data_IF_464581145579
#
_entry.id   IF_464581145579
#
_cell.length_a   1.000
_cell.length_b   1.000
_cell.length_c   1.000
_cell.angle_alpha   90.00
_cell.angle_beta   90.00
_cell.angle_gamma   90.00
#
_symmetry.space_group_name_H-M   'P 1'
#
loop_
_entity.id
_entity.type
_entity.pdbx_description
1 polymer ?
#
# COMPACT_ATOMS: atom_id res chain seq x y z
N UNK A 1 -5.13 -2.49 -24.38
CA UNK A 1 -4.10 -1.74 -24.43
C UNK A 1 -3.51 -0.85 -23.07
N UNK A 2 -2.57 -1.19 -22.75
CA UNK A 2 -2.16 -0.26 -21.36
C UNK A 2 -2.28 1.08 -21.76
N UNK A 3 -3.07 1.81 -20.33
CA UNK A 3 -3.13 3.13 -20.65
C UNK A 3 -2.00 3.89 -19.84
N UNK A 4 -1.70 5.30 -20.09
CA UNK A 4 -1.30 6.23 -19.52
C UNK A 4 -1.51 5.93 -17.74
N UNK A 5 -0.12 6.20 -17.09
CA UNK A 5 -0.55 6.07 -15.89
C UNK A 5 -1.19 7.56 -15.04
N UNK A 6 -0.82 8.48 -15.72
CA UNK A 6 -1.78 9.95 -15.36
C UNK A 6 -3.23 10.12 -15.71
N UNK A 7 -4.58 10.10 -14.76
CA UNK A 7 -5.75 10.28 -14.89
C UNK A 7 -6.18 11.59 -16.48
N UNK A 8 -6.43 11.51 -16.92
CA UNK A 8 -7.01 12.67 -18.18
C UNK A 8 -7.49 13.85 -17.45
N UNK A 9 -7.75 14.31 -16.07
CA UNK A 9 -7.92 15.53 -15.48
C UNK A 9 -6.95 16.29 -14.43
N UNK A 10 -6.00 15.50 -14.13
CA UNK A 10 -5.12 16.44 -13.74
C UNK A 10 -3.37 15.85 -13.76
N UNK A 11 -2.83 16.01 -15.02
CA UNK A 11 -1.55 15.87 -15.25
C UNK A 11 -1.06 17.37 -15.76
N UNK A 12 -0.10 17.83 -15.16
CA UNK A 12 0.73 19.42 -15.54
C UNK A 12 2.20 19.39 -15.86
N UNK A 13 2.66 20.19 -16.76
CA UNK A 13 3.26 20.53 -17.15
C UNK A 13 4.26 21.36 -15.94
N UNK A 14 5.58 20.78 -14.98
CA UNK A 14 6.06 21.47 -14.03
C UNK A 14 7.25 22.75 -14.41
N UNK A 15 6.49 23.63 -14.17
CA UNK A 15 7.37 24.87 -14.45
C UNK A 15 8.89 25.00 -13.37
N UNK A 16 8.82 24.44 -12.13
CA UNK A 16 9.84 24.72 -10.93
C UNK A 16 10.74 22.96 -11.32
N UNK A 17 12.05 23.68 -10.28
CA UNK A 17 12.89 22.23 -10.52
C UNK A 17 13.01 21.74 -8.89
N UNK A 18 12.93 20.32 -8.61
CA UNK A 18 12.41 19.65 -7.78
C UNK A 18 11.90 18.21 -7.91
N UNK A 19 12.41 17.32 -7.31
CA UNK A 19 11.64 15.47 -7.44
C UNK A 19 9.97 15.76 -7.65
N UNK A 20 9.74 14.94 -8.95
CA UNK A 20 8.36 15.04 -9.55
C UNK A 20 7.41 14.37 -8.48
N UNK A 21 6.73 14.57 -8.32
CA UNK A 21 5.33 14.51 -7.17
C UNK A 21 4.26 13.86 -8.30
N UNK A 22 4.08 12.50 -8.18
CA UNK A 22 2.52 11.53 -8.90
C UNK A 22 1.79 11.55 -7.68
N UNK A 23 0.54 12.16 -8.02
CA UNK A 23 -0.49 11.65 -6.45
C UNK A 23 -1.57 11.00 -7.14
N UNK A 24 -2.16 9.70 -6.21
CA UNK A 24 -3.03 8.66 -6.57
C UNK A 24 -4.54 9.47 -6.52
N UNK A 25 -4.90 9.13 -7.26
CA UNK A 25 -6.90 9.72 -7.17
C UNK A 25 -7.23 9.52 -6.22
N UNK A 26 -6.90 9.40 -4.93
CA UNK A 26 -7.50 9.05 -3.89
C UNK A 26 -7.73 10.19 -3.02
N UNK A 27 -6.65 10.86 -3.56
CA UNK A 27 -5.76 12.32 -2.73
C UNK A 27 -6.48 13.25 -2.96
N UNK A 28 -6.99 14.55 -2.36
CA UNK A 28 -7.10 15.74 -2.92
C UNK A 28 -6.09 16.97 -3.08
N UNK A 29 -5.80 17.25 -4.58
CA UNK A 29 -4.71 18.11 -4.83
C UNK A 29 -5.93 19.84 -5.24
N UNK A 30 -5.36 20.63 -4.73
CA UNK A 30 -6.06 21.77 -4.54
C UNK A 30 -6.51 22.22 -6.12
N UNK A 31 -7.65 22.69 -6.77
CA UNK A 31 -7.89 23.01 -8.05
C UNK A 31 -8.10 22.09 -8.91
N UNK A 32 -8.51 20.60 -8.64
CA UNK A 32 -8.33 19.36 -9.38
C UNK A 32 -9.16 19.06 -8.65
N UNK A 33 -9.75 18.08 -9.73
CA UNK A 33 -11.47 16.91 -9.16
C UNK A 33 -10.33 15.37 -8.29
N UNK A 34 -11.11 14.74 -7.70
CA UNK A 34 -10.63 13.72 -6.99
C UNK A 34 -11.60 12.70 -7.02
N UNK A 35 -11.11 11.66 -8.37
CA UNK A 35 -12.13 10.69 -8.77
C UNK A 35 -12.14 9.37 -8.16
N UNK A 36 -11.28 8.58 -7.18
CA UNK A 36 -11.10 7.75 -6.52
C UNK A 36 -11.58 6.56 -7.55
N UNK A 37 -10.81 6.67 -8.57
CA UNK A 37 -10.92 5.33 -9.31
C UNK A 37 -12.24 5.01 -9.81
N UNK A 38 -13.18 5.73 -9.76
CA UNK A 38 -14.93 5.54 -10.13
C UNK A 38 -15.58 7.25 -10.78
N UNK A 39 -16.00 7.06 -11.84
CA UNK A 39 -16.47 8.25 -12.65
C UNK A 39 -17.68 8.82 -11.69
N UNK A 40 -18.54 8.27 -11.83
CA UNK A 40 -19.39 8.82 -10.43
C UNK A 40 -19.50 9.79 -9.13
N UNK A 41 -17.62 9.66 -8.65
CA UNK A 41 -17.31 10.13 -7.78
C UNK A 41 -15.94 11.37 -8.19
N UNK A 42 -15.83 11.39 -9.53
CA UNK A 42 -15.47 12.67 -9.70
C UNK A 42 -15.88 14.07 -9.50
N UNK A 43 -15.65 14.82 -8.55
CA UNK A 43 -16.06 15.73 -7.73
C UNK A 43 -15.98 16.92 -8.19
N UNK A 44 -16.28 17.96 -7.88
CA UNK A 44 -16.02 19.05 -7.94
C UNK A 44 -14.38 19.32 -7.37
N UNK A 45 -13.58 20.50 -8.19
CA UNK A 45 -12.34 20.97 -7.82
C UNK A 45 -11.90 20.93 -6.30
N UNK A 46 -10.97 20.49 -5.78
CA UNK A 46 -11.00 20.50 -4.15
C UNK A 46 -10.30 21.90 -3.60
N UNK A 47 -10.57 22.43 -2.95
CA UNK A 47 -10.54 23.92 -2.27
C UNK A 47 -9.13 23.90 -2.00
N UNK A 48 -8.49 22.60 -1.35
CA UNK A 48 -7.00 22.42 -0.84
C UNK A 48 -6.40 21.20 -1.29
N UNK A 49 -4.92 21.42 -1.03
CA UNK A 49 -4.37 20.03 -1.05
C UNK A 49 -4.54 19.34 0.41
N UNK A 50 -4.61 18.03 -0.10
CA UNK A 50 -4.67 17.07 1.37
C UNK A 50 -3.23 17.59 1.75
N UNK A 51 -3.41 17.03 3.47
CA UNK A 51 -2.05 17.43 3.94
C UNK A 51 -0.78 16.38 3.72
N UNK A 52 -1.10 15.55 3.62
CA UNK A 52 -0.43 14.82 2.70
C UNK A 52 0.45 15.25 1.40
N UNK A 53 -0.05 15.96 0.92
CA UNK A 53 0.42 16.67 -0.11
C UNK A 53 1.18 17.90 -0.03
N UNK A 54 0.51 18.53 0.98
CA UNK A 54 0.60 19.66 1.17
C UNK A 54 2.06 19.93 1.70
N UNK A 55 2.42 19.11 2.62
CA UNK A 55 3.53 18.30 3.22
C UNK A 55 5.24 18.08 2.47
N UNK A 56 4.30 17.39 1.03
CA UNK A 56 5.34 16.66 -0.05
C UNK A 56 5.86 17.79 -1.02
N UNK A 57 4.72 19.06 -0.83
CA UNK A 57 5.12 19.83 -2.21
C UNK A 57 5.84 20.96 -1.89
N UNK A 58 6.37 20.89 0.03
CA UNK A 58 7.88 21.77 0.15
C UNK A 58 9.04 21.56 -0.53
N UNK A 59 9.20 19.97 -0.43
CA UNK A 59 9.99 19.50 -1.32
C UNK A 59 10.38 18.78 -2.80
N UNK A 60 9.00 18.94 -3.57
CA UNK A 60 8.49 18.47 -4.67
C UNK A 60 7.81 19.52 -5.33
N UNK A 61 7.83 19.06 -6.70
CA UNK A 61 6.81 19.87 -7.48
C UNK A 61 6.31 18.70 -7.97
N UNK A 62 4.87 18.68 -8.09
CA UNK A 62 3.29 18.13 -8.39
C UNK A 62 3.53 18.00 -10.20
N UNK A 63 3.53 16.85 -10.89
CA UNK A 63 3.35 16.51 -12.11
C UNK A 63 1.79 15.63 -12.14
N UNK A 64 1.66 14.99 -11.41
CA UNK A 64 0.24 14.60 -12.26
C UNK A 64 -0.52 13.79 -11.35
N UNK A 65 -1.92 13.69 -11.10
CA UNK A 65 -2.93 12.47 -10.30
C UNK A 65 -2.67 10.98 -11.40
N UNK A 66 -2.71 10.15 -10.55
CA UNK A 66 -2.27 8.72 -10.67
C UNK A 66 -3.71 8.02 -10.76
N UNK A 67 -3.72 7.32 -11.51
CA UNK A 67 -4.71 5.82 -11.62
C UNK A 67 -5.06 4.72 -10.69
N UNK A 68 -5.83 4.63 -10.06
CA UNK A 68 -5.92 3.67 -9.16
C UNK A 68 -7.00 2.73 -9.28
N UNK A 69 -6.95 1.32 -8.12
CA UNK A 69 -8.15 0.78 -8.25
C UNK A 69 -9.03 1.85 -8.03
N UNK A 70 -10.54 0.95 -7.79
CA UNK A 70 -11.66 1.81 -8.04
C UNK A 70 -11.71 1.81 -6.38
N UNK A 71 -12.39 2.71 -6.14
CA UNK A 71 -12.17 3.01 -4.50
C UNK A 71 -11.16 2.95 -3.09
N UNK A 72 -9.87 2.66 -4.37
CA UNK A 72 -8.74 2.24 -3.68
C UNK A 72 -8.80 0.26 -3.15
N UNK A 73 -10.10 -0.49 -3.36
CA UNK A 73 -10.45 -1.38 -2.68
C UNK A 73 -10.38 -2.85 -3.54
N UNK A 74 -8.90 -2.90 -4.06
CA UNK A 74 -7.98 -3.69 -4.55
C UNK A 74 -6.65 -4.00 -4.08
N UNK A 75 -6.33 -5.18 -4.66
CA UNK A 75 -4.80 -4.72 -4.84
C UNK A 75 -4.31 -5.92 -6.54
N UNK A 76 -5.52 -5.05 -6.90
CA UNK A 76 -5.05 -5.63 -8.55
C UNK A 76 -4.69 -4.85 -9.61
N UNK A 77 -4.09 -4.02 -9.24
CA UNK A 77 -3.58 -2.54 -10.39
C UNK A 77 -4.97 -2.35 -11.17
N UNK A 78 -6.02 -2.73 -11.55
CA UNK A 78 -6.78 -2.91 -12.68
C UNK A 78 -8.20 -2.15 -12.20
N UNK A 79 -8.47 -0.97 -12.83
CA UNK A 79 -9.83 -0.81 -13.09
C UNK A 79 -10.62 -0.99 -14.10
N UNK A 80 -12.32 -1.04 -13.90
CA UNK A 80 -12.45 -1.38 -15.03
C UNK A 80 -13.55 -0.33 -15.77
N UNK A 81 -13.33 1.01 -15.05
CA UNK A 81 -14.00 2.60 -15.79
C UNK A 81 -12.75 2.98 -16.62
N UNK A 82 -11.13 2.97 -16.04
CA UNK A 82 -10.24 3.60 -17.00
C UNK A 82 -9.40 3.08 -17.58
N UNK A 83 -9.29 1.72 -17.09
CA UNK A 83 -8.35 0.10 -17.63
C UNK A 83 -7.25 0.05 -16.44
N UNK A 84 -5.97 -0.56 -17.18
CA UNK A 84 -4.98 -1.01 -16.36
C UNK A 84 -3.73 -0.05 -17.16
N UNK A 85 -2.46 0.51 -16.09
CA UNK A 85 -1.36 1.54 -16.30
C UNK A 85 -0.61 0.01 -16.88
N UNK A 86 0.16 0.74 -17.66
CA UNK A 86 1.20 -0.41 -17.81
C UNK A 86 2.68 -0.45 -16.61
N UNK A 87 2.87 -1.90 -16.91
CA UNK A 87 4.28 -1.78 -15.81
C UNK A 87 5.56 -2.21 -16.74
N UNK A 88 5.99 -0.55 -16.63
CA UNK A 88 7.67 -0.54 -17.01
C UNK A 88 8.66 -1.61 -16.41
N UNK A 89 8.77 -2.01 -15.29
CA UNK A 89 9.62 -3.17 -14.78
C UNK A 89 9.34 -4.76 -15.35
N UNK A 90 7.69 -4.59 -15.47
CA UNK A 90 7.48 -6.10 -16.03
C UNK A 90 6.08 -6.24 -17.31
N UNK A 91 6.48 -5.52 -18.60
CA UNK A 91 5.86 -5.32 -19.86
C UNK A 91 4.94 -7.00 -19.34
N UNK A 92 3.47 -6.11 -19.84
CA UNK A 92 2.64 -7.58 -19.93
C UNK A 92 1.97 -8.00 -19.13
N UNK A 93 2.41 -7.55 -17.52
CA UNK A 93 1.94 -7.99 -16.33
C UNK A 93 1.18 -6.79 -15.17
N UNK A 94 0.79 -6.99 -14.56
CA UNK A 94 0.02 -5.99 -13.63
C UNK A 94 0.76 -5.14 -12.84
N UNK A 95 0.44 -3.78 -12.73
CA UNK A 95 1.63 -2.78 -11.62
C UNK A 95 1.50 -3.21 -9.95
N UNK A 96 0.25 -4.08 -10.31
CA UNK A 96 -0.49 -4.24 -8.49
C UNK A 96 -0.79 -3.12 -7.75
N UNK A 97 -2.15 -3.15 -6.90
CA UNK A 97 -3.26 -1.55 -6.41
C UNK A 97 -3.27 -1.88 -5.40
N UNK A 98 -3.71 -1.33 -4.71
CA UNK A 98 -4.01 0.21 -5.09
C UNK A 98 -3.72 0.91 -6.19
N UNK A 99 -2.61 1.50 -5.69
CA UNK A 99 -1.76 2.56 -6.04
C UNK A 99 -0.90 2.02 -7.46
N UNK A 100 -1.57 2.02 -8.10
CA UNK A 100 -1.39 1.30 -9.26
C UNK A 100 -0.47 2.23 -10.39
N UNK A 101 -1.21 3.43 -10.35
CA UNK A 101 -0.97 4.76 -11.50
C UNK A 101 0.40 5.50 -10.61
N UNK A 102 0.44 5.21 -9.66
CA UNK A 102 1.54 5.92 -8.61
C UNK A 102 2.88 5.28 -8.85
N UNK A 103 2.82 3.85 -8.62
CA UNK A 103 4.04 2.90 -9.61
C UNK A 103 4.22 3.06 -10.99
N UNK A 104 3.49 2.79 -11.29
CA UNK A 104 3.73 3.01 -12.90
C UNK A 104 4.72 4.37 -13.45
N UNK A 105 4.14 5.51 -12.74
CA UNK A 105 4.65 6.60 -13.30
C UNK A 105 6.18 6.51 -12.70
N UNK A 106 6.17 6.44 -11.21
CA UNK A 106 7.96 5.75 -10.91
C UNK A 106 8.66 5.16 -11.78
N UNK A 107 8.41 4.12 -11.79
CA UNK A 107 9.20 2.56 -12.56
C UNK A 107 8.82 3.04 -14.04
N UNK A 108 8.31 3.57 -14.43
CA UNK A 108 8.24 4.43 -15.78
C UNK A 108 9.27 6.14 -16.13
N UNK A 109 10.03 6.43 -14.69
CA UNK A 109 10.31 7.72 -14.45
C UNK A 109 10.24 8.80 -15.21
N UNK A 110 8.76 8.69 -14.94
CA UNK A 110 7.62 9.72 -15.23
C UNK A 110 7.58 10.53 -13.89
N UNK A 111 7.56 10.21 -12.62
CA UNK A 111 7.79 10.77 -11.09
C UNK A 111 8.99 10.49 -10.77
N UNK A 112 9.64 10.95 -9.62
CA UNK A 112 10.46 10.50 -8.89
C UNK A 112 10.00 10.19 -7.44
N UNK A 113 8.73 10.51 -7.06
CA UNK A 113 8.23 9.93 -5.95
C UNK A 113 6.58 10.11 -6.09
N UNK A 114 6.13 8.48 -5.59
CA UNK A 114 4.63 8.73 -5.88
C UNK A 114 3.85 8.53 -4.59
N UNK A 115 3.35 9.26 -4.21
CA UNK A 115 2.39 9.50 -3.58
C UNK A 115 1.12 8.44 -3.79
N UNK A 116 0.67 7.86 -3.12
CA UNK A 116 -0.56 6.21 -2.87
C UNK A 116 -1.38 6.17 -1.29
N UNK A 117 -2.03 5.31 -1.26
CA UNK A 117 -2.67 5.06 0.05
C UNK A 117 -2.35 3.66 0.71
N UNK A 118 -1.78 3.27 1.43
CA UNK A 118 -1.49 1.71 1.79
C UNK A 118 -2.80 1.39 2.84
N UNK A 119 -3.88 0.72 2.69
CA UNK A 119 -4.96 0.26 3.94
C UNK A 119 -4.32 -1.49 3.80
N UNK A 120 -4.18 -2.35 2.96
CA UNK A 120 -3.96 -3.39 3.09
C UNK A 120 -3.17 -4.12 2.12
N UNK A 121 -1.86 -2.99 1.57
CA UNK A 121 -0.84 -3.68 0.91
C UNK A 121 -0.55 -2.80 -0.46
N UNK A 122 -1.23 -1.77 -0.27
CA UNK A 122 -1.95 -0.62 -1.53
C UNK A 122 -0.81 0.13 -2.01
N UNK A 123 0.24 0.17 -0.93
CA UNK A 123 2.14 0.40 -1.72
C UNK A 123 2.93 -0.19 -1.53
N UNK A 124 3.41 -1.41 -0.97
CA UNK A 124 3.61 -2.40 -0.56
C UNK A 124 3.90 -3.50 -1.51
N UNK A 125 2.66 -3.89 -2.21
CA UNK A 125 2.18 -4.55 -3.42
C UNK A 125 2.73 -4.15 -4.62
N UNK A 126 2.40 -2.89 -5.21
CA UNK A 126 3.36 -2.05 -6.05
C UNK A 126 4.32 -1.94 -6.41
N UNK A 127 4.73 -1.32 -5.09
CA UNK A 127 6.70 -1.48 -4.82
C UNK A 127 6.85 -2.74 -5.22
N UNK A 128 6.72 -4.07 -5.04
CA UNK A 128 6.99 -5.53 -5.38
C UNK A 128 6.67 -5.74 -6.74
N UNK A 129 5.80 -5.31 -7.40
CA UNK A 129 5.78 -5.83 -8.77
C UNK A 129 6.23 -4.64 -9.28
N UNK A 130 6.52 -3.41 -9.28
CA UNK A 130 7.45 -2.43 -10.51
C UNK A 130 8.95 -2.50 -9.91
N UNK A 131 9.41 -3.05 -9.08
CA UNK A 131 10.74 -3.10 -8.49
C UNK A 131 10.75 -1.54 -7.99
N UNK A 132 10.27 -1.18 -7.26
CA UNK A 132 10.25 0.63 -6.34
C UNK A 132 10.78 -0.06 -5.09
N UNK A 133 10.96 0.97 -4.06
CA UNK A 133 10.94 1.00 -2.79
C UNK A 133 9.73 1.57 -2.37
N UNK A 134 8.56 1.07 -1.08
CA UNK A 134 7.83 1.43 -0.62
C UNK A 134 7.40 1.28 0.65
N UNK A 135 6.87 2.36 1.14
CA UNK A 135 6.74 3.21 2.25
C UNK A 135 5.31 3.10 2.64
N UNK A 136 5.04 2.39 3.84
CA UNK A 136 3.43 2.45 4.77
C UNK A 136 4.08 3.53 6.12
N UNK A 137 3.85 4.72 6.66
CA UNK A 137 4.15 4.74 8.03
C UNK A 137 3.72 4.53 9.21
N UNK A 138 3.76 4.95 9.91
CA UNK A 138 3.02 4.52 11.49
C UNK A 138 1.54 4.91 11.28
N UNK A 139 0.46 4.51 11.80
CA UNK A 139 -0.52 5.07 11.22
C UNK A 139 -0.73 6.08 12.34
N UNK A 140 -0.61 6.34 13.63
CA UNK A 140 -1.22 7.30 14.15
C UNK A 140 0.12 8.53 14.01
N UNK A 141 1.03 8.36 13.04
CA UNK A 141 1.87 9.60 12.49
C UNK A 141 1.57 10.16 11.12
N UNK A 142 0.56 9.57 10.42
CA UNK A 142 0.13 9.67 8.99
C UNK A 142 -0.86 10.52 8.89
N UNK A 143 -0.43 11.72 7.97
CA UNK A 143 -1.57 12.21 7.74
C UNK A 143 -2.58 12.14 7.10
N UNK A 144 -4.05 12.07 7.38
CA UNK A 144 -5.07 11.63 6.81
C UNK A 144 -6.27 12.63 5.83
N UNK A 145 -6.21 13.46 6.39
CA UNK A 145 -7.19 14.79 5.88
C UNK A 145 -7.06 14.77 4.31
N UNK A 146 -8.61 14.86 3.80
CA UNK A 146 -8.29 15.46 2.09
C UNK A 146 -7.52 13.91 1.39
N UNK A 147 -8.31 12.58 1.87
CA UNK A 147 -7.75 11.34 1.67
C UNK A 147 -9.13 10.63 1.58
N UNK A 148 -9.93 10.24 0.39
CA UNK A 148 -11.07 9.39 0.24
C UNK A 148 -10.67 8.11 0.64
N UNK A 149 -11.59 7.80 2.14
CA UNK A 149 -11.44 6.59 3.09
C UNK A 149 -11.91 5.49 1.91
N UNK A 150 -10.88 4.53 2.63
CA UNK A 150 -11.73 2.91 2.46
C UNK A 150 -11.92 2.04 3.96
N UNK A 151 -10.77 2.63 4.80
CA UNK A 151 -11.14 2.13 6.06
C UNK A 151 -10.13 2.81 6.85
N UNK A 152 -10.27 3.79 7.68
CA UNK A 152 -10.06 4.99 8.69
C UNK A 152 -8.67 4.55 9.60
N UNK A 153 -9.66 3.31 9.90
CA UNK A 153 -8.78 2.23 11.32
C UNK A 153 -7.01 1.84 10.77
N UNK A 154 -6.40 1.86 9.38
CA UNK A 154 -5.77 1.12 8.68
C UNK A 154 -5.73 1.73 7.74
N UNK A 155 -6.06 2.68 7.05
CA UNK A 155 -5.34 3.72 6.12
C UNK A 155 -4.56 4.45 6.60
N UNK A 156 -3.66 4.61 5.49
CA UNK A 156 -2.30 6.19 5.62
C UNK A 156 -2.18 6.15 4.24
N UNK A 157 -1.44 7.25 4.07
CA UNK A 157 -0.62 8.00 2.83
C UNK A 157 0.44 6.70 2.87
N UNK A 158 0.88 6.78 1.70
CA UNK A 158 2.26 5.78 1.79
C UNK A 158 3.13 6.33 0.15
N UNK A 159 4.05 6.19 -0.09
CA UNK A 159 5.26 6.72 -0.80
C UNK A 159 5.82 5.72 -1.87
N UNK A 160 6.45 5.77 -2.96
CA UNK A 160 6.40 4.63 -3.88
C UNK A 160 7.80 6.03 -4.64
N UNK A 161 9.19 5.25 -4.34
CA UNK A 161 10.60 6.03 -5.44
C UNK A 161 11.66 4.60 -5.78
N UNK A 162 12.59 5.20 -6.52
CA UNK A 162 13.56 4.07 -7.38
C UNK A 162 14.58 4.17 -5.66
N UNK A 163 14.64 5.36 -5.02
CA UNK A 163 16.08 5.91 -4.16
C UNK A 163 15.62 5.77 -2.68
N UNK A 164 16.50 4.97 -1.96
CA UNK A 164 16.08 5.17 -1.09
C UNK A 164 16.27 6.38 -0.07
N UNK A 165 17.31 6.88 -0.50
CA UNK A 165 17.22 8.58 0.19
C UNK A 165 16.26 9.27 -0.06
N UNK A 166 15.71 9.41 -1.27
CA UNK A 166 14.59 9.98 -1.71
C UNK A 166 13.32 10.07 -1.25
N UNK A 167 13.18 8.76 -0.66
CA UNK A 167 12.26 8.25 0.43
C UNK A 167 12.31 8.51 1.77
N UNK A 168 12.85 8.15 2.21
CA UNK A 168 13.55 9.08 3.71
C UNK A 168 13.28 10.18 3.64
N UNK A 169 13.79 11.12 2.68
CA UNK A 169 13.90 12.45 2.96
C UNK A 169 11.94 12.86 2.97
N UNK A 170 11.53 12.55 2.01
CA UNK A 170 9.75 12.10 2.15
C UNK A 170 9.20 11.46 2.82
N UNK A 171 9.55 10.75 3.57
CA UNK A 171 9.22 9.89 4.94
C UNK A 171 9.45 11.21 5.68
N UNK A 172 10.42 11.63 6.34
CA UNK A 172 10.51 12.83 6.93
C UNK A 172 9.75 13.92 7.33
N UNK A 173 9.36 14.57 5.73
CA UNK A 173 8.40 15.74 5.63
C UNK A 173 6.90 14.68 5.95
N UNK A 174 6.54 13.69 5.51
CA UNK A 174 5.41 12.92 5.60
C UNK A 174 4.89 13.24 7.08
N UNK A 175 5.98 12.44 7.93
CA UNK A 175 5.39 12.00 9.04
C UNK A 175 5.28 13.65 10.19
N UNK A 176 4.55 13.31 11.14
CA UNK A 176 4.30 13.53 12.46
C UNK A 176 5.45 13.70 13.49
N UNK A 177 5.87 14.05 14.24
CA UNK A 177 7.03 13.84 15.28
C UNK A 177 5.83 12.99 16.04
N UNK A 178 6.80 11.73 16.65
CA UNK A 178 6.44 11.17 17.51
C UNK A 178 7.95 9.77 18.51
N UNK A 179 7.59 9.08 19.23
CA UNK A 179 8.21 8.27 20.18
C UNK A 179 8.86 7.06 19.47
N UNK A 180 10.33 7.36 19.18
CA UNK A 180 10.72 6.17 18.05
C UNK A 180 11.42 4.91 19.39
N UNK A 181 11.20 4.00 19.24
CA UNK A 181 11.42 2.83 20.06
C UNK A 181 12.84 2.13 19.74
N UNK A 182 13.29 1.84 21.01
CA UNK A 182 14.65 1.06 20.33
C UNK A 182 15.15 0.50 18.90
N UNK A 183 15.98 0.41 18.27
CA UNK A 183 16.57 -0.27 17.41
C UNK A 183 16.34 -1.56 16.75
N UNK A 184 15.68 -2.49 15.94
CA UNK A 184 15.49 -4.28 16.05
C UNK A 184 17.00 -4.67 16.57
N UNK A 185 16.94 -5.58 17.26
CA UNK A 185 17.97 -6.35 17.46
C UNK A 185 17.62 -7.20 16.65
N UNK A 186 17.16 -8.04 16.52
CA UNK A 186 16.71 -9.35 15.70
C UNK A 186 15.41 -9.40 14.20
N UNK A 187 16.06 -9.88 12.91
CA UNK A 187 15.09 -9.89 12.42
C UNK A 187 14.47 -11.29 12.25
N UNK A 188 12.80 -10.78 12.66
CA UNK A 188 11.89 -12.02 12.50
C UNK A 188 11.47 -12.69 11.46
N UNK A 189 11.34 -14.04 11.29
CA UNK A 189 10.33 -14.45 9.83
C UNK A 189 9.56 -15.50 10.15
N UNK A 190 8.06 -15.09 10.06
CA UNK A 190 7.10 -15.97 10.18
C UNK A 190 7.22 -17.46 9.53
N UNK A 191 7.37 -18.37 10.05
CA UNK A 191 8.02 -19.53 9.60
C UNK A 191 6.61 -19.75 8.49
N UNK A 192 5.43 -19.71 9.04
CA UNK A 192 4.29 -20.15 8.15
C UNK A 192 4.08 -19.73 7.03
N UNK A 193 4.17 -18.39 7.48
CA UNK A 193 3.72 -17.17 6.09
C UNK A 193 4.55 -17.81 4.83
N UNK A 194 6.33 -18.21 5.43
CA UNK A 194 7.22 -17.99 4.74
C UNK A 194 7.30 -19.67 3.68
N UNK A 195 6.54 -20.58 4.68
CA UNK A 195 6.55 -21.76 3.89
C UNK A 195 4.97 -22.17 2.89
N UNK A 196 4.33 -20.95 2.48
CA UNK A 196 2.84 -20.97 1.72
C UNK A 196 3.85 -20.63 0.34
N UNK A 197 4.96 -19.95 0.00
CA UNK A 197 5.52 -19.20 -0.77
C UNK A 197 6.34 -20.73 -1.77
N UNK A 198 5.87 -20.30 -3.36
CA UNK A 198 6.83 -21.23 -4.16
C UNK A 198 8.15 -21.53 -3.79
N UNK A 199 9.06 -22.49 -4.07
CA UNK A 199 10.57 -22.41 -3.29
C UNK A 199 11.27 -21.67 -4.19
N UNK A 200 10.96 -21.31 -5.29
CA UNK A 200 11.84 -20.37 -6.10
C UNK A 200 11.61 -19.08 -5.37
N UNK A 201 10.44 -18.21 -5.33
CA UNK A 201 9.88 -17.37 -4.28
C UNK A 201 10.78 -17.52 -3.10
N UNK A 202 10.69 -18.28 -2.49
CA UNK A 202 11.63 -18.24 -0.99
C UNK A 202 12.34 -18.33 -1.36
N UNK A 203 13.47 -19.07 -2.13
CA UNK A 203 14.79 -19.27 -2.54
C UNK A 203 15.41 -17.91 -3.39
N UNK A 204 14.96 -16.90 -3.44
CA UNK A 204 15.06 -15.85 -4.19
C UNK A 204 15.07 -14.85 -3.32
N UNK A 205 14.06 -14.62 -2.24
CA UNK A 205 14.01 -13.58 -1.07
C UNK A 205 15.29 -13.95 -0.10
N UNK A 206 16.17 -15.31 0.28
CA UNK A 206 16.35 -15.79 1.64
C UNK A 206 17.93 -15.14 1.60
N UNK A 207 18.50 -14.54 0.32
CA UNK A 207 19.68 -13.79 0.54
C UNK A 207 19.11 -11.92 1.30
N UNK A 208 18.46 -11.89 0.92
CA UNK A 208 18.05 -10.56 1.46
C UNK A 208 17.91 -10.23 2.99
N UNK A 209 17.57 -11.96 3.54
CA UNK A 209 17.17 -12.08 4.71
C UNK A 209 18.82 -11.45 5.68
N UNK A 210 19.62 -12.11 5.13
CA UNK A 210 21.31 -12.33 5.41
C UNK A 210 21.85 -10.78 5.62
N UNK A 211 21.87 -9.89 4.73
CA UNK A 211 22.07 -8.40 3.81
C UNK A 211 21.46 -7.64 5.58
N UNK A 212 20.47 -7.94 5.59
CA UNK A 212 20.24 -7.37 6.88
C UNK A 212 21.01 -6.98 8.08
N UNK A 213 21.86 -7.96 8.44
CA UNK A 213 23.20 -7.79 9.18
C UNK A 213 22.79 -8.12 10.58
N UNK A 214 21.57 -8.31 11.05
CA UNK A 214 20.76 -8.92 12.33
C UNK A 214 20.56 -10.31 11.94
N UNK A 215 20.33 -11.12 13.62
CA UNK A 215 20.37 -12.40 13.88
C UNK A 215 18.82 -12.63 13.10
N UNK A 216 18.73 -13.82 12.60
CA UNK A 216 17.29 -13.92 11.85
C UNK A 216 16.95 -15.17 12.88
N UNK A 217 15.44 -14.67 13.34
CA UNK A 217 15.01 -15.46 14.13
C UNK A 217 13.59 -16.37 13.53
N UNK A 218 13.31 -17.83 13.06
CA UNK A 218 12.61 -18.34 12.26
C UNK A 218 11.21 -18.90 13.07
N UNK A 219 10.25 -18.38 13.24
CA UNK A 219 8.96 -19.34 14.57
C UNK A 219 7.68 -18.52 13.91
N UNK A 220 7.23 -19.52 13.55
CA UNK A 220 5.48 -19.42 12.76
C UNK A 220 5.15 -18.24 13.65
N UNK A 221 4.15 -17.34 13.31
CA UNK A 221 3.25 -16.16 13.35
C UNK A 221 2.37 -16.91 14.18
N UNK A 222 1.86 -17.69 13.41
CA UNK A 222 0.08 -18.49 14.58
C UNK A 222 -1.12 -17.84 14.49
N UNK A 223 -1.07 -17.07 14.31
CA UNK A 223 -2.28 -16.08 14.00
C UNK A 223 -2.91 -16.08 12.31
N UNK A 224 -4.20 -16.28 12.29
CA UNK A 224 -4.83 -16.22 10.78
C UNK A 224 -5.62 -15.17 11.42
N UNK A 225 -6.07 -14.30 10.71
CA UNK A 225 -6.52 -12.60 11.30
C UNK A 225 -7.22 -12.59 9.95
N UNK A 226 -7.00 -12.90 8.69
CA UNK A 226 -7.23 -12.66 7.11
C UNK A 226 -8.67 -12.18 7.36
N UNK A 227 -9.58 -13.70 7.22
CA UNK A 227 -11.12 -12.87 7.24
C UNK A 227 -11.76 -11.79 8.64
N UNK A 228 -10.91 -11.94 9.32
CA UNK A 228 -11.46 -10.64 10.47
C UNK A 228 -11.01 -9.15 9.60
N UNK A 229 -9.76 -9.29 9.78
CA UNK A 229 -9.48 -8.04 9.29
C UNK A 229 -10.34 -7.70 7.63
N UNK A 230 -10.54 -8.49 6.73
CA UNK A 230 -11.82 -8.83 5.47
C UNK A 230 -13.17 -7.79 6.09
N UNK A 231 -13.52 -8.67 7.05
CA UNK A 231 -15.14 -8.35 7.51
C UNK A 231 -14.64 -6.86 8.23
N UNK A 232 -13.82 -6.27 8.92
CA UNK A 232 -13.77 -5.09 9.54
C UNK A 232 -13.32 -4.11 8.86
N UNK A 233 -12.63 -4.18 7.94
CA UNK A 233 -11.96 -3.43 6.70
C UNK A 233 -13.60 -3.00 6.05
N UNK A 234 -14.14 -4.07 5.51
CA UNK A 234 -15.68 -4.19 4.48
C UNK A 234 -16.85 -2.94 5.66
N UNK A 235 -16.85 -3.13 6.74
CA UNK A 235 -17.87 -2.65 7.52
C UNK A 235 -17.46 -1.38 8.05
N UNK A 236 -16.28 -0.65 8.07
CA UNK A 236 -15.53 0.72 7.14
C UNK A 236 -15.87 1.53 6.36
N UNK A 237 -15.46 0.27 4.85
CA UNK A 237 -16.04 0.77 3.89
C UNK A 237 -17.24 1.45 3.79
N UNK A 238 -18.68 0.40 4.37
CA UNK A 238 -19.97 0.71 4.35
C UNK A 238 -20.50 1.49 5.39
N UNK A 239 -19.25 1.95 6.26
CA UNK A 239 -19.78 3.20 6.91
C UNK A 239 -19.23 4.93 6.12
N UNK A 240 -18.66 4.56 4.91
CA UNK A 240 -18.08 5.62 4.69
C UNK A 240 -18.98 5.85 3.21
N UNK A 241 -19.17 5.06 2.45
CA UNK A 241 -19.33 4.87 1.23
C UNK A 241 -20.85 4.23 1.19
N UNK A 242 -21.59 3.69 2.22
CA UNK A 242 -22.81 2.66 2.08
C UNK A 242 -24.16 3.78 1.49
N UNK A 243 -24.52 5.04 2.39
CA UNK A 243 -25.03 5.87 1.83
C UNK A 243 -24.89 6.07 0.54
N UNK A 244 -24.12 7.02 -0.32
CA UNK A 244 -23.97 7.27 -1.39
C UNK A 244 -24.08 5.93 -2.51
N UNK A 245 -23.90 4.30 -1.84
CA UNK A 245 -24.07 3.32 -2.54
C UNK A 245 -25.51 3.29 -2.75
N UNK A 246 -26.56 3.43 -2.01
CA UNK A 246 -27.40 2.85 -1.64
C UNK A 246 -28.23 4.24 -2.57
N UNK A 247 -28.38 5.53 -2.56
CA UNK A 247 -28.56 6.44 -3.30
C UNK A 247 -28.51 6.20 -4.61
N UNK A 248 -27.57 6.47 -5.04
CA UNK A 248 -26.69 6.42 -6.57
C UNK A 248 -27.49 5.08 -7.45
N UNK A 249 -26.86 4.15 -6.71
CA UNK A 249 -26.59 2.48 -7.42
C UNK A 249 -25.73 2.65 -8.46
N UNK A 250 -23.98 3.05 -7.98
CA UNK A 250 -22.91 3.32 -9.16
C UNK A 250 -22.84 2.04 -9.38
N UNK A 251 -22.55 1.87 -10.76
CA UNK A 251 -21.92 0.95 -11.43
C UNK A 251 -20.49 0.46 -11.39
N UNK A 252 -20.19 -0.73 -10.32
CA UNK A 252 -19.16 -1.31 -9.72
C UNK A 252 -18.26 -2.08 -10.82
N UNK A 253 -17.08 -1.91 -10.80
CA UNK A 253 -16.43 -3.30 -11.14
C UNK A 253 -16.73 -4.76 -10.29
N UNK A 254 -16.95 -5.63 -10.92
CA UNK A 254 -17.20 -6.80 -10.50
C UNK A 254 -16.84 -7.18 -9.04
N UNK A 255 -15.24 -7.40 -8.97
CA UNK A 255 -14.54 -7.20 -7.49
C UNK A 255 -15.05 -6.24 -6.94
N UNK A 256 -15.14 -5.29 -6.64
CA UNK A 256 -16.01 -3.69 -5.85
C UNK A 256 -17.57 -4.35 -5.48
N UNK A 257 -18.00 -4.33 -6.27
CA UNK A 257 -19.60 -4.77 -6.80
C UNK A 257 -19.67 -6.19 -5.13
N UNK A 258 -18.90 -7.45 -5.48
CA UNK A 258 -19.29 -8.49 -4.63
C UNK A 258 -18.86 -7.72 -3.29
N UNK A 259 -17.87 -6.88 -2.95
CA UNK A 259 -17.52 -6.56 -1.59
C UNK A 259 -18.42 -5.44 -1.06
N UNK A 260 -19.28 -4.45 -1.46
CA UNK A 260 -20.36 -3.73 -1.30
C UNK A 260 -21.20 -4.54 -1.15
N UNK A 261 -21.55 -5.08 -1.85
CA UNK A 261 -22.48 -6.70 -2.17
C UNK A 261 -22.45 -7.23 -0.34
N UNK A 262 -21.33 -8.06 0.12
CA UNK A 262 -21.34 -8.93 0.79
C UNK A 262 -21.06 -7.05 2.21
N UNK A 263 -20.53 -6.56 2.32
CA UNK A 263 -20.57 -5.34 2.95
C UNK A 263 -21.92 -4.72 3.88
N UNK A 264 -22.87 -4.44 2.58
CA UNK A 264 -24.10 -4.23 3.44
C UNK A 264 -24.94 -5.33 4.07
N UNK A 265 -24.79 -6.62 4.06
CA UNK A 265 -25.32 -7.56 4.55
C UNK A 265 -24.74 -7.83 5.81
N UNK A 266 -23.54 -7.09 6.42
CA UNK A 266 -22.42 -7.64 7.57
C UNK A 266 -23.31 -7.14 8.91
N UNK A 267 -23.70 -8.39 9.33
CA UNK A 267 -24.24 -8.39 11.48
C UNK A 267 -23.18 -7.24 11.92
N UNK A 268 -23.79 -7.07 12.67
CA UNK A 268 -23.08 -5.89 14.23
C UNK A 268 -22.58 -6.83 14.91
N UNK A 269 -23.27 -7.87 15.06
CA UNK A 269 -22.27 -9.27 15.83
C UNK A 269 -21.70 -9.64 14.84
N UNK A 270 -21.10 -9.94 13.67
CA UNK A 270 -19.90 -10.55 12.80
C UNK A 270 -19.33 -9.58 12.85
N UNK A 271 -19.66 -8.17 12.91
CA UNK A 271 -18.36 -7.34 12.59
C UNK A 271 -17.90 -6.93 14.17
N UNK A 272 -18.64 -6.90 15.34
CA UNK A 272 -17.80 -6.83 16.87
C UNK A 272 -17.37 -8.38 16.93
N UNK A 273 -17.43 -9.02 16.69
CA UNK A 273 -16.49 -10.53 16.94
C UNK A 273 -15.45 -10.23 15.79
N UNK A 274 -15.14 -9.96 14.73
CA UNK A 274 -13.79 -9.84 13.92
C UNK A 274 -12.88 -8.66 14.54
N UNK A 275 -14.17 -7.16 15.06
CA UNK A 275 -13.07 -6.26 15.69
C UNK A 275 -12.45 -7.02 16.73
N UNK A 276 -12.96 -8.14 17.77
CA UNK A 276 -12.02 -8.37 18.88
C UNK A 276 -11.38 -9.74 18.57
N UNK A 277 -11.25 -10.05 17.69
CA UNK A 277 -10.00 -11.13 16.69
C UNK A 277 -8.78 -10.06 16.29
N UNK A 278 -9.07 -9.34 15.26
CA UNK A 278 -8.56 -8.19 14.85
C UNK A 278 -7.50 -7.39 16.68
N UNK A 279 -8.42 -7.27 17.57
CA UNK A 279 -7.84 -6.42 18.89
C UNK A 279 -6.56 -7.13 19.15
N UNK A 280 -7.22 -8.78 19.20
CA UNK A 280 -6.15 -9.60 20.52
C UNK A 280 -4.83 -9.96 19.12
N UNK A 281 -5.18 -9.54 18.03
CA UNK A 281 -4.07 -10.16 16.70
C UNK A 281 -3.01 -8.85 16.86
N UNK A 282 -3.57 -7.87 17.74
CA UNK A 282 -2.73 -6.27 17.37
C UNK A 282 -2.00 -6.28 18.54
N UNK A 283 -2.81 -6.92 19.72
CA UNK A 283 -1.96 -6.84 20.85
C UNK A 283 -0.31 -8.04 20.77
N UNK A 284 -1.05 -9.49 20.55
CA UNK A 284 0.05 -10.19 19.84
C UNK A 284 0.99 -10.06 18.85
N UNK A 285 0.80 -9.46 17.82
CA UNK A 285 1.96 -8.56 16.80
C UNK A 285 2.77 -7.30 17.66
N UNK A 286 2.14 -6.50 18.35
CA UNK A 286 2.80 -5.61 18.88
C UNK A 286 4.02 -6.56 20.10
N UNK A 287 3.33 -7.58 20.99
CA UNK A 287 4.87 -8.24 21.43
C UNK A 287 5.49 -8.62 20.47
N UNK A 288 5.15 -9.29 19.58
CA UNK A 288 6.16 -9.78 18.67
C UNK A 288 7.18 -9.12 18.18
N UNK A 289 7.14 -8.03 17.59
CA UNK A 289 7.74 -6.53 17.35
C UNK A 289 8.84 -6.26 18.08
N UNK A 290 8.34 -6.37 19.38
CA UNK A 290 9.09 -6.05 20.70
C UNK A 290 10.82 -6.31 20.30
N UNK A 291 11.75 -4.86 20.31
CA UNK A 291 12.92 -5.58 19.63
C UNK A 291 13.52 -6.50 18.18
N UNK A 292 12.27 -6.26 17.60
CA UNK A 292 12.09 -7.00 15.96
C UNK A 292 11.49 -5.92 14.61
N UNK A 293 12.46 -6.64 13.89
CA UNK A 293 11.63 -6.31 12.40
C UNK A 293 11.23 -7.51 11.99
N UNK A 294 9.84 -7.83 11.31
CA UNK A 294 9.25 -8.70 10.82
C UNK A 294 9.82 -8.53 9.26
N UNK A 295 10.50 -9.55 8.98
CA UNK A 295 10.64 -9.41 7.64
C UNK A 295 9.34 -10.24 6.45
N UNK A 296 8.81 -9.96 5.59
CA UNK A 296 7.77 -11.11 5.27
C UNK A 296 7.84 -10.65 3.46
N UNK A 297 7.83 -11.64 2.45
CA UNK A 297 7.26 -11.10 1.04
C UNK A 297 6.44 -10.05 0.98
N UNK A 298 7.28 -8.83 0.50
CA UNK A 298 6.00 -7.96 0.04
C UNK A 298 4.98 -8.23 -0.91
N UNK A 299 4.51 -9.26 -1.90
CA UNK A 299 3.89 -9.97 -2.16
C UNK A 299 3.89 -11.65 -2.46
N UNK A 300 3.25 -12.48 -2.73
CA UNK A 300 3.56 -13.69 -2.45
C UNK A 300 3.98 -14.54 -3.63
N UNK A 301 4.13 -13.50 -4.69
CA UNK A 301 4.91 -14.12 -5.86
C UNK A 301 5.41 -12.68 -7.01
N UNK A 302 5.79 -12.98 -8.14
CA UNK A 302 5.71 -11.84 -8.96
C UNK A 302 4.55 -11.05 -9.33
N UNK A 303 4.79 -10.20 -10.43
CA UNK A 303 3.49 -9.44 -10.77
C UNK A 303 2.30 -10.56 -11.97
N UNK A 304 1.15 -10.68 -11.54
CA UNK A 304 0.34 -11.64 -12.57
C UNK A 304 0.71 -10.94 -14.00
N UNK A 305 0.10 -11.53 -14.97
CA UNK A 305 0.76 -11.47 -16.24
C UNK A 305 -1.16 -10.50 -16.28
N UNK A 306 -1.41 -9.94 -17.30
CA UNK A 306 -2.90 -9.14 -17.86
C UNK A 306 -3.65 -10.23 -17.92
N UNK A 307 -4.99 -10.10 -17.25
CA UNK A 307 -6.14 -10.64 -17.69
C UNK A 307 -6.16 -12.46 -17.06
N UNK A 308 -5.22 -12.39 -15.61
CA UNK A 308 -5.24 -13.75 -14.96
C UNK A 308 -6.13 -13.20 -13.84
N UNK A 309 -7.19 -14.17 -13.48
CA UNK A 309 -7.85 -13.64 -12.35
C UNK A 309 -6.92 -13.37 -10.83
N UNK A 310 -7.52 -13.19 -9.91
CA UNK A 310 -7.04 -12.45 -8.85
C UNK A 310 -6.52 -13.87 -7.57
N UNK A 311 -6.27 -14.80 -8.34
CA UNK A 311 -5.57 -16.07 -7.67
C UNK A 311 -4.88 -15.38 -6.41
N UNK A 312 -3.91 -14.85 -6.41
CA UNK A 312 -3.23 -14.50 -5.00
C UNK A 312 -3.76 -13.14 -4.12
N UNK A 313 -5.04 -13.16 -4.03
CA UNK A 313 -5.29 -11.60 -3.40
C UNK A 313 -5.25 -12.75 -2.11
N UNK A 314 -6.17 -13.36 -1.94
CA UNK A 314 -5.83 -13.95 -0.45
C UNK A 314 -4.58 -14.06 0.18
N UNK A 315 -3.65 -14.84 -0.68
CA UNK A 315 -2.35 -14.88 -0.07
C UNK A 315 -1.73 -13.51 0.10
N UNK A 316 -1.74 -12.34 -0.98
CA UNK A 316 -1.36 -11.20 -0.89
C UNK A 316 -2.25 -10.75 0.54
N UNK A 317 -3.40 -10.59 0.72
CA UNK A 317 -3.89 -10.31 1.98
C UNK A 317 -3.45 -10.65 3.28
N UNK A 318 -3.23 -11.86 3.36
CA UNK A 318 -2.86 -12.53 4.35
C UNK A 318 -1.61 -12.43 5.02
N UNK A 319 -0.70 -12.09 3.87
CA UNK A 319 0.92 -11.38 4.28
C UNK A 319 0.56 -9.99 4.51
N UNK A 320 -0.04 -8.91 3.98
CA UNK A 320 -0.38 -7.69 4.16
C UNK A 320 -1.04 -7.08 5.26
N UNK A 321 -2.27 -7.57 5.85
CA UNK A 321 -2.91 -7.15 6.77
C UNK A 321 -2.41 -7.00 8.17
N UNK A 322 -1.31 -7.47 8.24
CA UNK A 322 -0.55 -7.76 9.49
C UNK A 322 0.00 -5.82 10.49
N UNK A 323 0.56 -5.63 9.08
CA UNK A 323 1.04 -3.72 9.31
C UNK A 323 -0.51 -3.25 9.28
N UNK A 324 -1.62 -2.91 8.73
CA UNK A 324 -2.55 -1.67 9.18
C UNK A 324 -3.12 -2.81 10.76
N UNK A 325 -3.27 -3.81 10.71
CA UNK A 325 -3.67 -4.52 12.30
C UNK A 325 -2.68 -3.53 13.43
N UNK A 326 -1.71 -3.92 13.20
CA UNK A 326 -0.27 -3.57 14.30
C UNK A 326 -0.76 -2.13 14.18
N UNK A 327 -1.07 -0.94 12.80
CA UNK A 327 -0.88 0.25 12.99
C UNK A 327 1.09 0.46 12.76
N UNK A 328 1.24 -0.21 12.37
CA UNK A 328 3.17 -0.79 12.15
C UNK A 328 3.44 0.11 10.52
N UNK A 329 4.69 0.39 10.72
CA UNK A 329 5.51 1.28 9.52
C UNK A 329 5.71 -0.07 8.80
N UNK A 330 5.81 -0.34 7.44
CA UNK A 330 6.65 -1.11 6.72
C UNK A 330 7.46 -0.21 5.28
N UNK A 331 8.59 -0.85 5.33
CA UNK A 331 9.40 -0.46 4.63
C UNK A 331 9.27 -1.65 3.14
N UNK A 332 9.20 -1.39 1.95
CA UNK A 332 9.26 -2.55 0.97
C UNK A 332 10.55 -2.41 0.40
N UNK A 333 11.25 -3.11 0.09
CA UNK A 333 12.75 -3.33 -0.43
C UNK A 333 12.91 -3.69 -2.39
N UNK A 334 13.20 -3.45 -3.06
CA UNK A 334 13.28 -4.52 -4.15
C UNK A 334 14.42 -5.06 -4.18
N UNK A 335 14.67 -6.23 -3.94
CA UNK A 335 15.72 -6.61 -3.20
C UNK A 335 16.21 -7.82 -4.70
N UNK A 336 15.13 -8.25 -5.52
CA UNK A 336 15.54 -9.53 -6.15
C UNK A 336 14.19 -9.71 -7.34
N UNK A 337 14.23 -10.75 -8.07
CA UNK A 337 13.52 -10.88 -9.73
C UNK A 337 13.90 -12.43 -9.60
N UNK A 338 12.38 -12.62 -10.14
CA UNK A 338 12.40 -14.39 -10.50
C UNK A 338 11.52 -14.59 -11.88
N UNK A 339 12.15 -14.85 -13.10
CA UNK A 339 12.17 -14.95 -14.08
C UNK A 339 11.95 -13.63 -14.88
N UNK A 340 12.84 -12.99 -14.60
CA UNK A 340 13.16 -11.76 -14.98
C UNK A 340 12.16 -10.49 -14.49
N UNK A 341 11.25 -10.60 -13.39
CA UNK A 341 9.95 -9.96 -12.77
C UNK A 341 10.30 -9.17 -11.38
N UNK A 342 10.01 -8.58 -11.12
CA UNK A 342 10.76 -7.83 -9.76
C UNK A 342 9.78 -8.64 -8.43
N UNK A 343 10.44 -8.63 -7.40
CA UNK A 343 9.80 -9.17 -6.12
C UNK A 343 10.71 -8.39 -4.98
N UNK A 344 9.51 -7.98 -3.87
CA UNK A 344 10.22 -7.21 -3.03
C UNK A 344 10.10 -7.80 -1.57
N UNK A 345 10.70 -7.30 -0.98
CA UNK A 345 10.77 -7.76 0.88
C UNK A 345 10.61 -7.20 1.72
N UNK A 346 9.52 -7.29 2.35
CA UNK A 346 8.78 -5.89 3.51
C UNK A 346 9.32 -6.26 4.97
N UNK A 347 9.71 -4.99 5.32
CA UNK A 347 10.13 -5.57 6.59
C UNK A 347 9.62 -4.02 7.62
N UNK A 348 8.77 -4.72 8.39
CA UNK A 348 7.54 -4.65 9.33
C UNK A 348 8.21 -4.02 11.02
N UNK A 349 7.85 -2.95 11.74
CA UNK A 349 8.56 -2.46 12.75
C UNK A 349 7.55 -2.28 13.78
N UNK A 350 7.71 -2.24 15.24
CA UNK A 350 6.70 -1.86 15.93
C UNK A 350 6.18 -0.40 15.19
N UNK A 351 4.93 0.16 15.73
CA UNK A 351 4.86 1.26 15.64
C UNK A 351 5.59 2.53 16.42
N UNK A 352 5.70 3.93 15.78
CA UNK A 352 7.10 4.75 15.90
C UNK A 352 8.42 3.95 15.73
N UNK A 353 8.33 2.50 14.92
CA UNK A 353 9.60 2.89 14.56
C UNK A 353 9.81 2.80 12.68
N UNK A 354 9.29 4.14 12.28
CA UNK A 354 9.57 4.45 10.94
C UNK A 354 10.78 4.49 10.67
N UNK A 355 11.65 5.05 11.35
CA UNK A 355 13.40 5.87 11.35
C UNK A 355 14.41 4.71 11.35
N UNK A 356 13.98 3.23 12.28
CA UNK A 356 14.66 1.94 12.60
C UNK A 356 14.63 1.41 11.17
N UNK A 357 13.21 1.48 10.24
CA UNK A 357 13.45 0.73 8.86
C UNK A 357 14.23 1.42 7.86
N UNK A 358 14.58 2.57 7.81
CA UNK A 358 15.42 3.30 7.24
C UNK A 358 16.90 2.84 7.62
N UNK A 359 17.03 3.47 8.79
CA UNK A 359 18.30 3.27 9.24
C UNK A 359 18.98 1.49 8.66
N UNK A 360 18.24 0.60 9.14
CA UNK A 360 17.92 -0.35 8.82
C UNK A 360 18.39 -1.03 7.18
N UNK A 361 17.78 -0.15 7.07
CA UNK A 361 17.86 -0.15 5.50
C UNK A 361 19.18 0.34 4.25
N UNK A 362 19.86 1.00 5.30
CA UNK A 362 20.52 2.10 4.77
C UNK A 362 21.86 1.35 5.37
N UNK A 363 21.82 0.56 6.34
CA UNK A 363 23.14 0.09 6.86
C UNK A 363 23.46 -1.59 6.16
N UNK A 364 22.87 -2.05 5.18
CA UNK A 364 22.39 -3.35 4.77
C UNK A 364 22.94 -3.00 3.19
#
# INVERSE_FOLDING_TARGET
MAIDPFVPWGSVTPEAAGPRLAVKDVVDVEGLPTGAGHPDLLKQPAERDAEAVARLRSMSVFVGKTHTDELAWSLGGTNQHYGVPENPAAPGHVCGGSSSGSAAAVAGGRADLGLGTDTAGSVRVPASFCGLYGYRPTHSRAPRAGIVPLAPSYDVPGLLTRELPLLEWAADALLDPGPQPGGPERVWVPADLWSELSPRVGAALAPALRDLGLPVDRTPLGLDVTDAFAVTQAAEAWACHGAWVTAGRPAFGPGVAARFERAERLTAEEVSLARKTVDEARERLLDLLDGAVMALPSAPGTAPALGRPARMRAATLRLTCLAPIAGAPVLALPVTRVDGLPLGLSLMAAPGGDENLFALASGA
#
